data_IF_628022257300
#
_entry.id   IF_628022257300
#
_cell.length_a   1.000
_cell.length_b   1.000
_cell.length_c   1.000
_cell.angle_alpha   90.00
_cell.angle_beta   90.00
_cell.angle_gamma   90.00
#
_symmetry.space_group_name_H-M   'P 1'
#
loop_
_entity.id
_entity.type
_entity.pdbx_description
1 polymer ?
#
# COMPACT_ATOMS: atom_id res chain seq x y z
N UNK A 1 -4.57 -3.85 -11.90
CA UNK A 1 -3.56 -2.75 -11.71
C UNK A 1 -4.59 -2.19 -10.02
N UNK A 2 -3.23 -2.16 -10.07
CA UNK A 2 -3.32 -1.13 -8.25
C UNK A 2 -4.14 0.17 -8.35
N UNK A 3 -5.60 0.55 -7.75
CA UNK A 3 -5.97 1.75 -7.91
C UNK A 3 -5.75 2.83 -6.56
N UNK A 4 -6.41 3.92 -7.10
CA UNK A 4 -6.32 4.80 -6.28
C UNK A 4 -7.56 5.87 -5.52
N UNK A 5 -8.54 5.09 -5.99
CA UNK A 5 -9.72 6.10 -5.82
C UNK A 5 -10.30 5.76 -4.24
N UNK A 6 -10.40 6.77 -3.89
CA UNK A 6 -11.24 7.01 -2.38
C UNK A 6 -13.03 6.31 -2.63
N UNK A 7 -13.19 5.60 -2.14
CA UNK A 7 -14.96 5.81 -1.92
C UNK A 7 -15.74 5.52 -0.08
N UNK A 8 -16.57 6.55 -0.40
CA UNK A 8 -17.08 6.48 1.36
C UNK A 8 -18.80 6.04 1.35
N UNK A 9 -18.88 5.31 1.93
CA UNK A 9 -20.37 4.53 1.92
C UNK A 9 -21.04 5.22 3.18
N UNK A 10 -22.11 5.93 2.78
CA UNK A 10 -23.00 6.44 3.64
C UNK A 10 -24.26 5.14 4.21
N UNK A 11 -24.07 4.71 5.45
CA UNK A 11 -25.40 3.74 6.10
C UNK A 11 -26.80 4.56 6.05
N UNK A 12 -26.63 5.91 6.38
CA UNK A 12 -28.07 6.54 6.27
C UNK A 12 -28.57 6.58 4.75
N UNK A 13 -27.63 6.91 4.08
CA UNK A 13 -28.51 6.93 2.90
C UNK A 13 -28.03 5.84 1.96
N UNK A 14 -27.69 5.13 2.44
CA UNK A 14 -27.37 3.74 1.68
C UNK A 14 -26.49 3.54 0.32
N UNK A 15 -25.51 4.00 0.53
CA UNK A 15 -25.04 4.49 -0.80
C UNK A 15 -23.49 5.23 -0.70
N UNK A 16 -22.69 4.36 -1.82
CA UNK A 16 -21.39 4.23 -2.23
C UNK A 16 -21.14 5.82 -3.01
N UNK A 17 -19.95 6.60 -2.66
CA UNK A 17 -19.47 8.05 -3.38
C UNK A 17 -18.03 7.78 -3.99
N UNK A 18 -17.57 8.33 -4.36
CA UNK A 18 -16.46 8.26 -4.98
C UNK A 18 -16.12 9.82 -4.68
N UNK A 19 -15.29 9.39 -3.37
CA UNK A 19 -14.67 10.84 -2.84
C UNK A 19 -13.72 11.55 -2.93
N UNK A 20 -12.53 10.40 -3.74
CA UNK A 20 -11.57 11.38 -4.35
C UNK A 20 -10.39 10.17 -4.74
N UNK A 21 -9.21 10.95 -5.10
CA UNK A 21 -8.11 9.89 -5.44
C UNK A 21 -7.07 9.88 -3.99
N UNK A 22 -6.27 9.35 -3.56
CA UNK A 22 -5.04 9.15 -3.12
C UNK A 22 -4.19 9.98 -3.89
N UNK A 23 -3.07 10.53 -3.53
CA UNK A 23 -2.17 11.19 -3.94
C UNK A 23 -1.24 12.01 -3.13
N UNK A 24 -0.35 11.28 -3.37
CA UNK A 24 0.98 11.19 -3.05
C UNK A 24 2.03 13.04 -3.46
N UNK A 25 3.59 13.01 -2.70
CA UNK A 25 4.12 14.15 -3.21
C UNK A 25 4.45 14.25 -4.88
N UNK A 26 4.48 13.09 -5.19
CA UNK A 26 4.64 13.37 -7.06
C UNK A 26 3.61 13.06 -8.20
N UNK A 27 2.32 13.14 -6.95
CA UNK A 27 0.65 13.01 -7.89
C UNK A 27 -0.42 11.65 -7.48
N UNK A 28 -1.00 11.20 -8.16
CA UNK A 28 -1.69 9.90 -8.09
C UNK A 28 -0.89 8.68 -7.44
N UNK A 29 -0.91 7.83 -6.51
CA UNK A 29 -0.73 7.18 -5.71
C UNK A 29 -1.40 5.74 -5.59
N UNK A 30 -1.26 5.07 -6.95
CA UNK A 30 -1.79 4.03 -6.09
C UNK A 30 -1.56 3.40 -5.37
N UNK A 31 -2.33 2.34 -4.63
CA UNK A 31 -1.70 1.58 -3.00
C UNK A 31 -2.69 0.33 -2.77
N UNK A 32 -1.99 -0.49 -2.71
CA UNK A 32 -2.55 -1.94 -2.15
C UNK A 32 -1.74 -2.46 -0.84
N UNK A 33 -2.86 -2.93 -0.21
CA UNK A 33 -2.57 -4.05 0.87
C UNK A 33 -2.03 -3.09 2.52
N UNK A 34 -1.71 -1.92 1.97
CA UNK A 34 -1.58 -0.44 3.31
C UNK A 34 -2.60 -0.88 4.49
N UNK A 35 -2.01 0.00 5.22
CA UNK A 35 -2.92 0.06 6.54
C UNK A 35 -3.50 1.12 6.54
N UNK A 36 -4.40 1.31 7.80
CA UNK A 36 -4.73 2.74 8.34
C UNK A 36 -5.85 2.80 9.22
N UNK A 37 -5.84 3.75 10.34
CA UNK A 37 -7.21 3.91 11.17
C UNK A 37 -7.44 5.39 11.25
N UNK A 38 -8.03 5.56 12.10
CA UNK A 38 -8.75 7.27 12.25
C UNK A 38 -7.78 7.81 13.04
N UNK A 39 -7.16 9.33 13.10
CA UNK A 39 -7.04 10.03 13.87
C UNK A 39 -7.81 10.87 14.80
N UNK A 40 -8.98 11.17 14.18
CA UNK A 40 -10.17 11.97 14.52
C UNK A 40 -11.65 11.47 13.75
N UNK A 41 -12.56 12.58 13.94
CA UNK A 41 -13.99 12.40 13.20
C UNK A 41 -13.58 13.22 11.53
N UNK A 42 -12.22 13.38 11.18
CA UNK A 42 -11.91 13.85 10.06
C UNK A 42 -10.59 13.17 9.49
N UNK A 43 -9.93 13.68 9.82
CA UNK A 43 -8.79 12.66 9.18
C UNK A 43 -8.47 11.24 9.27
N UNK A 44 -7.86 10.69 8.49
CA UNK A 44 -7.64 9.04 8.63
C UNK A 44 -6.25 9.15 7.87
N UNK A 45 -5.20 8.27 8.55
CA UNK A 45 -4.06 7.71 8.36
C UNK A 45 -3.93 6.49 7.47
N UNK A 46 -3.36 6.64 6.35
CA UNK A 46 -2.51 5.32 5.63
C UNK A 46 -0.93 5.44 6.18
N UNK A 47 -0.68 4.46 5.92
CA UNK A 47 0.61 3.53 6.15
C UNK A 47 1.23 2.52 5.36
N UNK A 48 2.13 2.68 4.59
CA UNK A 48 2.49 2.44 3.90
C UNK A 48 1.81 1.22 2.39
N UNK A 49 1.78 0.44 2.06
CA UNK A 49 1.57 -0.18 0.84
C UNK A 49 1.94 -0.99 -0.75
N UNK A 50 1.96 -1.57 -1.40
CA UNK A 50 2.10 -1.66 -2.49
C UNK A 50 1.93 -0.81 -3.36
N UNK A 51 2.75 0.20 -3.79
CA UNK A 51 2.33 1.35 -5.06
C UNK A 51 2.37 1.05 -6.47
N UNK A 52 2.38 -0.32 -7.06
CA UNK A 52 2.26 -1.02 -8.24
C UNK A 52 3.46 -1.27 -8.97
N UNK A 53 4.89 -0.60 -8.79
CA UNK A 53 5.94 -0.46 -9.15
C UNK A 53 6.30 -1.65 -9.60
N UNK A 54 6.94 -2.65 -8.85
CA UNK A 54 7.47 -3.70 -8.62
C UNK A 54 6.25 -4.79 -8.93
N UNK A 55 5.35 -4.58 -8.38
CA UNK A 55 4.19 -5.50 -8.65
C UNK A 55 3.24 -5.55 -10.64
N UNK A 56 3.32 -4.53 -10.90
CA UNK A 56 2.83 -4.75 -12.12
C UNK A 56 3.87 -5.18 -13.17
N UNK A 57 5.33 -5.24 -12.87
CA UNK A 57 6.36 -6.01 -13.96
C UNK A 57 6.03 -7.12 -13.15
N UNK A 58 5.70 -8.24 -12.35
CA UNK A 58 5.76 -9.20 -11.75
C UNK A 58 4.55 -9.97 -12.50
N UNK A 59 3.72 -9.50 -12.19
CA UNK A 59 2.02 -9.20 -13.14
C UNK A 59 1.95 -9.54 -14.86
N UNK A 60 3.03 -8.83 -15.03
CA UNK A 60 3.00 -8.98 -16.54
C UNK A 60 4.46 -9.92 -16.57
N UNK A 61 5.02 -10.57 -16.25
CA UNK A 61 6.15 -11.14 -16.32
C UNK A 61 5.21 -12.90 -16.06
N UNK A 62 4.66 -12.79 -14.90
CA UNK A 62 3.66 -13.77 -14.72
C UNK A 62 2.64 -14.50 -15.99
N UNK A 63 1.99 -12.95 -16.59
CA UNK A 63 1.48 -13.12 -17.74
C UNK A 63 1.57 -14.22 -18.73
N UNK A 64 3.04 -13.20 -19.39
CA UNK A 64 4.28 -13.87 -20.02
C UNK A 64 4.28 -14.84 -20.40
N UNK A 65 4.93 -15.95 -18.98
CA UNK A 65 5.38 -16.74 -18.92
C UNK A 65 4.08 -17.89 -19.21
N UNK A 66 2.70 -17.37 -18.32
CA UNK A 66 1.76 -18.35 -18.66
C UNK A 66 1.57 -18.55 -20.29
N UNK A 67 1.84 -17.83 -20.93
CA UNK A 67 1.55 -17.69 -22.52
C UNK A 67 2.81 -18.69 -23.49
N UNK A 68 4.14 -18.68 -22.66
CA UNK A 68 5.42 -18.90 -23.32
C UNK A 68 5.54 -20.52 -23.38
N UNK A 69 5.72 -20.71 -25.26
CA UNK A 69 6.08 -21.72 -25.02
C UNK A 69 7.23 -22.32 -25.86
N UNK A 70 8.04 -21.28 -26.10
CA UNK A 70 9.81 -21.12 -26.09
C UNK A 70 10.77 -21.85 -24.82
N UNK A 71 10.75 -22.59 -24.70
CA UNK A 71 12.11 -22.86 -23.38
C UNK A 71 13.29 -21.98 -23.51
N UNK A 72 13.87 -21.15 -23.99
CA UNK A 72 15.15 -20.75 -23.63
C UNK A 72 14.11 -19.20 -23.38
N UNK A 73 13.55 -18.91 -23.68
CA UNK A 73 12.25 -17.30 -23.16
C UNK A 73 11.61 -17.59 -22.17
N UNK A 74 11.19 -18.69 -21.95
CA UNK A 74 10.10 -19.47 -20.64
C UNK A 74 11.66 -19.11 -19.37
N UNK A 75 12.99 -19.65 -20.07
CA UNK A 75 14.20 -19.24 -18.88
C UNK A 75 14.53 -18.37 -18.55
N UNK A 76 14.47 -17.03 -19.54
CA UNK A 76 14.73 -15.64 -19.64
C UNK A 76 13.75 -15.00 -18.53
N UNK A 77 12.08 -15.32 -18.92
CA UNK A 77 11.44 -14.78 -17.72
C UNK A 77 11.09 -15.13 -16.33
N UNK A 78 11.71 -16.55 -16.18
CA UNK A 78 12.16 -17.27 -14.30
C UNK A 78 13.19 -16.66 -13.80
N UNK A 79 14.57 -15.85 -14.83
CA UNK A 79 15.26 -15.45 -14.39
C UNK A 79 14.93 -13.86 -13.89
N UNK A 80 14.43 -13.20 -14.42
CA UNK A 80 13.46 -11.86 -14.53
C UNK A 80 12.70 -12.18 -13.27
N UNK A 81 11.35 -12.94 -12.89
CA UNK A 81 10.71 -13.11 -11.62
C UNK A 81 11.47 -13.24 -10.70
N UNK A 82 12.84 -14.15 -10.67
CA UNK A 82 13.60 -14.47 -9.28
C UNK A 82 14.22 -13.24 -9.09
N UNK A 83 14.88 -12.47 -9.88
CA UNK A 83 15.16 -11.16 -10.18
C UNK A 83 14.40 -9.76 -9.50
N UNK A 84 13.00 -10.23 -9.76
CA UNK A 84 12.33 -9.04 -9.24
C UNK A 84 12.12 -9.45 -7.49
N UNK A 85 12.34 -10.53 -7.41
CA UNK A 85 11.59 -10.65 -5.89
C UNK A 85 12.57 -10.88 -5.04
N UNK A 86 14.10 -11.00 -5.28
CA UNK A 86 15.30 -11.04 -4.58
C UNK A 86 15.87 -9.54 -4.12
N UNK A 87 15.49 -8.86 -5.39
CA UNK A 87 15.76 -7.75 -5.37
C UNK A 87 14.60 -6.36 -4.78
N UNK A 88 13.64 -7.04 -4.87
CA UNK A 88 12.41 -5.87 -4.22
C UNK A 88 12.76 -5.10 -3.03
N UNK A 89 12.22 -3.81 -3.22
CA UNK A 89 12.94 -2.89 -2.22
C UNK A 89 12.22 -2.35 -1.14
N UNK A 90 11.11 -3.51 -1.24
CA UNK A 90 10.08 -3.56 0.25
C UNK A 90 8.82 -2.91 -0.72
N UNK A 91 8.11 -2.08 0.64
CA UNK A 91 6.96 -1.70 0.41
C UNK A 91 6.96 0.19 0.26
N UNK A 92 6.22 0.64 -0.25
CA UNK A 92 6.16 2.59 0.01
C UNK A 92 6.28 2.89 0.77
N UNK A 93 6.85 3.08 1.57
CA UNK A 93 7.04 4.02 2.96
C UNK A 93 6.40 5.27 3.40
N UNK A 94 5.37 5.95 2.14
CA UNK A 94 4.53 7.11 2.73
C UNK A 94 3.39 6.75 3.78
N UNK A 95 3.31 7.95 4.19
CA UNK A 95 2.40 8.01 5.08
C UNK A 95 1.40 9.28 5.12
N UNK A 96 0.27 8.87 4.51
CA UNK A 96 -0.81 9.44 3.99
C UNK A 96 -1.61 10.03 4.98
N UNK A 97 -2.01 11.58 5.15
CA UNK A 97 -3.25 12.08 5.61
C UNK A 97 -3.88 12.10 4.87
N UNK A 98 -5.25 11.41 4.97
CA UNK A 98 -6.79 11.74 4.03
C UNK A 98 -7.56 12.73 5.13
N UNK A 99 -7.96 13.99 4.44
CA UNK A 99 -9.09 14.56 4.88
C UNK A 99 -10.56 14.22 4.29
N UNK A 100 -11.19 13.85 5.11
CA UNK A 100 -12.44 12.75 4.43
C UNK A 100 -13.60 13.69 4.15
N UNK A 101 -13.58 15.23 4.88
CA UNK A 101 -14.63 16.45 4.37
C UNK A 101 -14.15 16.72 3.42
N UNK A 102 -12.96 16.43 2.49
CA UNK A 102 -12.38 17.35 1.54
C UNK A 102 -12.13 16.38 0.29
N UNK A 103 -11.79 14.93 0.35
CA UNK A 103 -11.58 14.20 -0.61
C UNK A 103 -9.99 14.24 -0.55
N UNK A 104 -9.23 14.95 -0.14
CA UNK A 104 -7.96 15.42 -0.33
C UNK A 104 -7.03 14.26 0.59
N UNK A 105 -6.01 13.98 -0.16
CA UNK A 105 -4.41 13.58 0.38
C UNK A 105 -3.18 14.31 0.52
N UNK A 106 -2.72 14.33 1.52
CA UNK A 106 -1.51 15.06 1.71
C UNK A 106 -0.30 13.67 2.64
N UNK A 107 0.50 13.66 2.01
CA UNK A 107 2.18 12.91 2.53
C UNK A 107 2.25 13.82 4.30
N UNK A 108 2.34 13.30 4.93
CA UNK A 108 2.74 13.58 6.14
C UNK A 108 4.11 13.47 6.71
N UNK A 109 4.85 12.11 5.75
CA UNK A 109 5.71 11.97 6.15
C UNK A 109 6.44 10.09 5.74
N UNK A 110 7.08 9.84 6.17
CA UNK A 110 7.48 8.38 5.65
C UNK A 110 7.61 7.24 6.99
N UNK A 111 7.56 5.80 7.10
CA UNK A 111 7.84 5.13 8.08
C UNK A 111 9.23 4.78 8.03
N UNK A 112 9.94 4.84 9.26
CA UNK A 112 11.39 4.70 9.08
C UNK A 112 11.76 2.94 8.88
N UNK A 113 12.63 2.65 7.97
CA UNK A 113 12.62 1.59 7.25
C UNK A 113 12.02 0.99 7.01
N UNK A 114 11.80 -0.81 6.71
CA UNK A 114 10.91 -0.72 5.82
C UNK A 114 9.43 -1.31 6.57
N UNK A 115 8.41 -0.74 5.41
CA UNK A 115 7.38 -0.55 5.47
C UNK A 115 6.16 -1.71 5.46
N UNK A 116 5.36 -2.04 6.19
CA UNK A 116 4.51 -2.91 7.04
C UNK A 116 3.23 -3.00 6.07
N UNK A 117 2.64 -3.84 5.20
CA UNK A 117 1.39 -4.30 4.54
C UNK A 117 0.59 -5.73 5.62
N UNK A 118 -0.32 -5.77 4.78
CA UNK A 118 -1.41 -6.75 4.97
C UNK A 118 -1.15 -6.86 6.40
N UNK A 119 -1.17 -6.04 7.45
CA UNK A 119 -1.32 -5.62 8.86
C UNK A 119 -2.77 -4.74 9.19
N UNK A 120 -2.90 -4.54 10.56
CA UNK A 120 -3.89 -4.03 10.92
C UNK A 120 -3.23 -2.85 12.13
N UNK A 121 -3.76 -1.22 11.39
CA UNK A 121 -3.48 0.11 12.25
C UNK A 121 -4.65 0.45 12.70
N UNK A 122 -4.58 0.45 14.76
CA UNK A 122 -4.92 0.50 15.58
C UNK A 122 -4.85 1.52 16.73
N UNK A 123 -5.94 1.92 16.23
CA UNK A 123 -5.97 3.43 17.43
C UNK A 123 -5.86 3.29 18.86
N UNK A 124 -5.14 3.79 19.32
CA UNK A 124 -4.99 3.46 20.99
C UNK A 124 -4.95 5.05 21.90
N UNK A 125 -5.04 4.92 22.77
CA UNK A 125 -5.25 6.10 23.66
C UNK A 125 -3.12 7.14 23.37
N UNK A 126 -2.47 6.16 23.22
CA UNK A 126 -0.94 6.83 22.89
C UNK A 126 -0.60 7.15 21.54
N UNK A 127 -1.69 6.50 20.70
CA UNK A 127 -1.43 6.62 19.14
C UNK A 127 -1.74 5.97 18.13
N UNK A 128 -2.13 5.89 17.28
CA UNK A 128 -2.01 4.44 15.93
C UNK A 128 -0.56 3.86 16.15
N UNK A 129 -0.90 2.44 16.26
CA UNK A 129 -0.24 1.25 16.57
C UNK A 129 -0.24 0.08 15.46
N UNK A 130 1.17 -0.58 15.06
CA UNK A 130 0.91 -0.96 14.04
C UNK A 130 1.54 -2.17 14.15
N UNK A 131 1.23 -3.28 13.79
CA UNK A 131 1.38 -4.61 14.89
C UNK A 131 2.23 -5.78 13.48
N UNK A 132 3.18 -6.12 13.37
CA UNK A 132 4.05 -7.23 12.36
C UNK A 132 3.68 -6.58 10.85
N UNK A 133 3.44 -7.94 10.30
CA UNK A 133 2.96 -7.49 8.90
C UNK A 133 4.49 -7.77 8.17
N UNK A 134 4.11 -7.67 6.39
CA UNK A 134 5.21 -8.10 5.64
C UNK A 134 5.61 -6.90 5.42
N UNK A 135 7.25 -7.07 5.12
CA UNK A 135 7.77 -5.70 4.95
C UNK A 135 8.45 -6.12 2.92
N UNK A 136 8.26 -7.01 2.83
CA UNK A 136 8.83 -7.69 1.22
C UNK A 136 8.23 -9.13 0.55
N UNK A 137 7.69 -9.20 -0.89
CA UNK A 137 7.29 -10.78 -0.68
C UNK A 137 7.65 -11.76 -0.07
N UNK A 138 6.57 -12.14 0.61
CA UNK A 138 6.86 -13.62 1.68
C UNK A 138 7.79 -13.38 3.00
N UNK A 139 8.45 -11.92 3.38
CA UNK A 139 8.92 -11.84 4.20
C UNK A 139 8.55 -11.20 5.28
N UNK A 140 8.04 -11.48 6.59
CA UNK A 140 7.30 -10.89 7.22
C UNK A 140 8.52 -10.29 8.43
N UNK A 141 7.55 -9.43 9.22
CA UNK A 141 8.58 -8.56 10.60
C UNK A 141 7.70 -8.97 11.74
N UNK A 142 7.95 -9.24 12.60
CA UNK A 142 8.19 -9.04 14.49
C UNK A 142 8.00 -7.78 14.71
N UNK A 143 8.56 -6.48 14.45
CA UNK A 143 8.21 -5.32 14.73
C UNK A 143 7.29 -4.92 14.53
N UNK A 144 6.33 -4.24 16.04
CA UNK A 144 5.30 -2.95 16.18
C UNK A 144 5.97 -1.89 16.21
N UNK A 145 5.03 -1.02 15.17
CA UNK A 145 5.41 0.68 14.88
C UNK A 145 4.34 1.46 15.28
N UNK A 146 4.78 2.88 16.24
CA UNK A 146 3.45 3.50 16.84
C UNK A 146 3.41 5.02 16.06
N UNK A 147 2.77 5.27 15.64
CA UNK A 147 2.33 6.60 15.23
C UNK A 147 1.77 7.71 15.96
N UNK A 148 2.60 8.65 16.30
CA UNK A 148 1.66 9.84 17.37
C UNK A 148 1.32 11.10 16.45
N UNK A 149 -0.40 11.67 16.59
CA UNK A 149 -0.74 12.37 15.81
C UNK A 149 -0.59 13.32 17.10
N UNK A 150 -0.52 14.67 17.05
CA UNK A 150 -0.50 15.86 17.83
C UNK A 150 -1.81 16.76 17.54
#
# INVERSE_FOLDING_TARGET
>A
MIRQEIFSYSPAADRWTKAGNLTGETGVMPLAAGTGAAIDERYVALFGGNDGSVFNKVEAVLSAMATESDTLELKQLENEYISLQESHPGFSRAVLILDTKTGRCTQAGEIPGPAQVTTTAVQTPWGIVIPSGEIKPGVRTTETRMAGFR
#
